data_IF_914884275910
#
_entry.id   IF_914884275910
#
_cell.length_a   1.000
_cell.length_b   1.000
_cell.length_c   1.000
_cell.angle_alpha   90.00
_cell.angle_beta   90.00
_cell.angle_gamma   90.00
#
_symmetry.space_group_name_H-M   'P 1'
#
loop_
_entity.id
_entity.type
_entity.pdbx_description
1 polymer ?
#
# COMPACT_ATOMS: atom_id res chain seq x y z
N UNK A 1 18.35 19.22 17.64
CA UNK A 1 17.70 17.48 16.72
C UNK A 1 18.17 16.66 17.63
N UNK A 2 16.68 15.97 17.42
CA UNK A 2 17.38 14.52 18.12
C UNK A 2 16.84 13.25 17.22
N UNK A 3 17.63 12.11 16.71
CA UNK A 3 17.01 11.23 16.08
C UNK A 3 16.98 10.32 16.69
N UNK A 4 15.44 9.81 17.24
CA UNK A 4 15.23 9.21 18.10
C UNK A 4 13.56 9.15 18.43
N UNK A 5 12.97 7.93 18.52
CA UNK A 5 11.70 7.82 18.75
C UNK A 5 11.24 8.61 19.88
N UNK A 6 10.08 9.00 19.75
CA UNK A 6 9.58 9.65 20.91
C UNK A 6 8.06 9.42 21.81
N UNK A 7 7.92 8.92 23.43
CA UNK A 7 6.95 8.90 23.89
C UNK A 7 7.02 9.75 24.65
N UNK A 8 5.57 9.91 24.88
CA UNK A 8 5.22 10.81 26.20
C UNK A 8 4.66 9.77 27.55
N UNK A 9 5.66 10.15 28.25
CA UNK A 9 5.41 9.30 29.73
C UNK A 9 4.59 10.30 30.39
N UNK A 10 4.31 11.58 30.75
CA UNK A 10 3.17 12.75 30.56
C UNK A 10 2.45 14.23 29.96
N UNK A 11 2.17 14.72 30.02
CA UNK A 11 1.72 15.88 29.19
C UNK A 11 2.71 16.97 29.11
N UNK A 12 4.08 16.83 29.84
CA UNK A 12 5.29 17.75 29.45
C UNK A 12 6.73 16.89 29.42
N UNK A 13 6.09 15.32 29.55
CA UNK A 13 7.62 14.94 29.47
C UNK A 13 7.68 14.05 28.47
N UNK A 14 8.95 13.38 27.67
CA UNK A 14 9.22 12.86 26.54
C UNK A 14 10.13 11.49 26.63
N UNK A 15 9.97 10.32 26.46
CA UNK A 15 11.19 9.82 26.56
C UNK A 15 11.56 9.57 24.85
N UNK A 16 13.04 9.68 25.04
CA UNK A 16 13.55 9.73 23.10
C UNK A 16 14.23 7.86 23.55
N UNK A 17 14.17 7.44 22.37
CA UNK A 17 14.84 6.20 22.35
C UNK A 17 15.26 6.40 20.89
N UNK A 18 16.72 6.00 20.73
CA UNK A 18 17.67 6.40 19.57
C UNK A 18 18.02 4.93 19.29
N UNK A 19 18.48 4.79 18.00
CA UNK A 19 18.55 3.61 17.51
C UNK A 19 19.55 2.77 18.65
N UNK A 20 20.36 3.18 18.77
CA UNK A 20 21.03 2.28 19.91
C UNK A 20 20.61 1.48 21.14
N UNK A 21 18.93 2.37 21.45
CA UNK A 21 18.45 1.90 22.74
C UNK A 21 18.63 3.07 23.84
N UNK A 22 19.54 3.77 23.96
CA UNK A 22 19.56 4.91 24.21
C UNK A 22 18.41 6.10 24.51
N UNK A 23 18.46 6.26 25.58
CA UNK A 23 16.94 6.75 26.36
C UNK A 23 17.28 8.45 27.16
N UNK A 24 16.89 8.79 26.59
CA UNK A 24 17.12 10.32 26.76
C UNK A 24 15.84 11.02 27.94
N UNK A 25 15.19 11.55 28.71
CA UNK A 25 14.19 12.61 29.33
C UNK A 25 14.27 13.70 28.94
N UNK A 26 13.18 14.27 28.34
CA UNK A 26 13.26 15.78 28.01
C UNK A 26 11.87 16.28 28.60
N UNK A 27 11.80 17.46 28.87
CA UNK A 27 10.68 18.12 29.30
C UNK A 27 10.61 19.15 28.44
N UNK A 28 9.08 19.75 28.01
CA UNK A 28 8.69 20.89 27.03
C UNK A 28 7.36 21.40 27.46
N UNK A 29 7.27 22.50 27.96
CA UNK A 29 5.77 23.28 28.62
C UNK A 29 5.06 23.34 27.36
N UNK A 30 5.63 23.12 25.88
CA UNK A 30 4.35 23.15 24.36
C UNK A 30 4.93 22.15 23.55
N UNK A 31 4.12 21.13 23.57
CA UNK A 31 4.57 19.76 22.54
C UNK A 31 3.40 19.76 21.38
N UNK A 32 4.03 20.24 20.54
CA UNK A 32 3.43 19.99 18.85
C UNK A 32 3.39 18.69 18.48
N UNK A 33 2.44 18.09 18.34
CA UNK A 33 2.14 16.71 17.39
C UNK A 33 2.27 16.48 16.08
N UNK A 34 3.54 16.18 15.19
CA UNK A 34 3.36 16.50 13.65
C UNK A 34 4.35 15.22 13.28
N UNK A 35 3.47 14.03 13.50
CA UNK A 35 4.07 12.51 13.69
C UNK A 35 3.80 12.20 11.67
N UNK A 36 3.03 12.60 11.33
CA UNK A 36 1.90 12.53 9.82
C UNK A 36 1.70 10.63 10.15
N UNK A 37 1.60 10.34 9.12
CA UNK A 37 1.17 8.59 9.02
C UNK A 37 1.53 7.78 8.26
N UNK A 38 1.54 6.39 8.42
CA UNK A 38 2.84 5.48 7.81
C UNK A 38 1.47 4.57 6.84
N UNK A 39 2.18 3.92 5.92
CA UNK A 39 0.94 3.10 4.86
C UNK A 39 0.56 1.51 5.48
N UNK A 40 -0.90 1.84 5.28
CA UNK A 40 -1.41 0.48 5.86
C UNK A 40 -1.37 -0.48 4.90
N UNK A 41 -0.70 -1.73 5.19
CA UNK A 41 -1.38 -3.16 4.22
C UNK A 41 -2.43 -3.89 4.43
N UNK A 42 -3.48 -3.17 5.15
CA UNK A 42 -4.79 -3.48 5.49
C UNK A 42 -5.04 -4.74 6.12
N UNK A 43 -4.04 -5.55 6.93
CA UNK A 43 -4.14 -6.27 7.97
C UNK A 43 -5.02 -7.62 7.41
N UNK A 44 -4.07 -8.10 6.19
CA UNK A 44 -4.94 -9.76 5.04
C UNK A 44 -3.48 -10.31 5.59
N UNK A 45 -4.04 -11.84 5.75
CA UNK A 45 -2.58 -12.88 5.76
C UNK A 45 -2.22 -12.66 4.65
N UNK A 46 -0.87 -12.89 5.09
CA UNK A 46 0.68 -12.71 4.46
C UNK A 46 1.31 -11.44 3.69
N UNK A 47 0.21 -10.26 4.24
CA UNK A 47 0.38 -9.25 3.65
C UNK A 47 2.03 -8.88 4.27
N UNK A 48 2.05 -8.50 5.40
CA UNK A 48 3.42 -7.89 6.18
C UNK A 48 4.08 -8.46 5.13
N UNK A 49 4.54 -10.20 4.83
CA UNK A 49 5.62 -10.67 4.69
C UNK A 49 6.16 -10.80 2.93
N UNK A 50 4.54 -10.47 2.39
CA UNK A 50 4.73 -10.76 0.94
C UNK A 50 4.80 -9.52 0.17
N UNK A 51 3.92 -8.67 1.04
CA UNK A 51 3.95 -7.21 -0.19
C UNK A 51 4.73 -5.88 0.51
N UNK A 52 4.85 -5.04 -0.85
CA UNK A 52 5.15 -3.68 -0.31
C UNK A 52 4.21 -2.39 -0.13
N UNK A 53 4.74 -1.30 0.46
CA UNK A 53 4.06 -0.12 0.10
C UNK A 53 4.48 0.91 -0.73
N UNK A 54 4.19 2.36 -0.42
CA UNK A 54 4.89 3.47 -1.66
C UNK A 54 5.64 4.05 -0.70
N UNK A 55 6.01 3.72 0.28
CA UNK A 55 7.37 4.02 0.88
C UNK A 55 8.97 3.00 0.51
N UNK A 56 8.64 1.89 0.24
CA UNK A 56 9.61 1.17 -0.46
C UNK A 56 9.95 1.06 -1.92
N UNK A 57 8.54 1.03 -2.79
CA UNK A 57 8.72 0.73 -4.16
C UNK A 57 9.63 1.50 -4.74
N UNK A 58 9.80 2.88 -4.55
CA UNK A 58 11.43 3.45 -4.83
C UNK A 58 12.24 3.45 -4.24
N UNK A 59 12.55 2.32 -3.38
CA UNK A 59 13.90 2.28 -2.50
C UNK A 59 14.39 0.66 -2.98
N UNK A 60 13.47 0.37 -4.67
CA UNK A 60 13.98 -1.49 -4.57
C UNK A 60 15.16 -0.87 -5.27
N UNK A 61 16.33 -2.35 -5.40
CA UNK A 61 17.23 -2.20 -6.15
C UNK A 61 17.14 -3.29 -7.46
N UNK A 62 15.73 -3.96 -7.35
CA UNK A 62 15.43 -5.20 -8.54
C UNK A 62 14.09 -4.07 -8.83
N UNK A 63 13.78 -4.18 -10.41
CA UNK A 63 12.39 -3.94 -10.98
C UNK A 63 11.20 -4.34 -10.28
N UNK A 64 10.07 -3.52 -10.44
CA UNK A 64 9.04 -4.29 -9.53
C UNK A 64 8.53 -5.50 -10.97
N UNK A 65 8.52 -5.73 -12.08
CA UNK A 65 8.35 -6.99 -12.55
C UNK A 65 6.61 -6.77 -12.99
N UNK A 66 5.81 -7.75 -13.43
CA UNK A 66 4.57 -7.86 -13.12
C UNK A 66 3.91 -7.79 -12.01
N UNK A 67 3.03 -6.61 -11.67
CA UNK A 67 2.61 -5.68 -10.68
C UNK A 67 1.35 -5.76 -10.24
N UNK A 68 0.96 -6.16 -9.13
CA UNK A 68 -0.27 -6.25 -8.72
C UNK A 68 -0.64 -4.89 -7.88
N UNK A 69 -1.07 -3.62 -8.21
CA UNK A 69 -1.36 -2.60 -7.47
C UNK A 69 -3.13 -2.79 -6.75
N UNK A 70 -3.09 -2.93 -5.19
CA UNK A 70 -4.36 -3.11 -4.23
C UNK A 70 -4.18 -1.67 -4.13
N UNK A 71 -5.79 -1.42 -4.17
CA UNK A 71 -6.61 -0.05 -3.94
C UNK A 71 -6.42 1.05 -5.23
N UNK A 72 -7.19 2.31 -5.25
CA UNK A 72 -7.48 3.10 -6.17
C UNK A 72 -7.46 4.30 -5.51
N UNK A 73 -6.80 4.55 -5.09
CA UNK A 73 -6.34 6.04 -4.41
C UNK A 73 -5.33 7.34 -5.08
N UNK A 74 -5.52 8.04 -5.34
CA UNK A 74 -4.25 8.70 -6.28
C UNK A 74 -2.84 8.30 -6.38
N UNK A 75 -2.78 7.47 -4.75
CA UNK A 75 -0.81 6.64 -4.79
C UNK A 75 -0.89 5.38 -5.23
N UNK A 76 -2.10 4.91 -5.57
CA UNK A 76 -2.11 4.06 -6.29
C UNK A 76 -2.28 3.87 -7.32
N UNK A 77 -3.18 4.56 -8.42
CA UNK A 77 -2.95 5.24 -9.78
C UNK A 77 -1.71 6.22 -10.06
N UNK A 78 -1.03 6.67 -9.11
CA UNK A 78 0.28 7.34 -9.72
C UNK A 78 1.35 6.19 -9.72
N UNK A 79 1.35 4.84 -8.78
CA UNK A 79 2.23 4.22 -8.96
C UNK A 79 2.12 3.21 -10.02
N UNK A 80 0.59 2.72 -10.59
CA UNK A 80 0.38 1.92 -11.19
C UNK A 80 1.08 2.97 -12.64
N UNK A 81 0.62 4.34 -12.75
CA UNK A 81 0.59 4.65 -13.97
C UNK A 81 1.98 5.06 -14.25
N UNK A 82 3.28 5.13 -13.45
CA UNK A 82 4.42 5.03 -14.34
C UNK A 82 5.46 3.62 -13.91
N UNK A 83 4.54 2.40 -13.23
CA UNK A 83 5.20 1.19 -13.35
C UNK A 83 4.85 0.73 -14.91
N UNK A 84 3.58 1.12 -14.93
CA UNK A 84 3.12 0.56 -16.39
C UNK A 84 3.59 1.65 -17.99
N UNK A 85 3.87 2.59 -17.35
CA UNK A 85 4.85 3.66 -18.29
C UNK A 85 6.36 3.41 -18.57
N UNK A 86 7.08 2.32 -17.31
CA UNK A 86 8.25 1.84 -17.69
C UNK A 86 8.40 0.46 -18.38
N UNK A 87 7.11 0.17 -18.48
CA UNK A 87 6.59 -1.64 -19.71
C UNK A 87 6.19 -2.55 -18.85
N UNK A 88 5.91 -2.00 -17.39
CA UNK A 88 6.03 -3.54 -16.99
C UNK A 88 4.37 -3.43 -16.74
N UNK A 89 4.06 -5.30 -16.61
CA UNK A 89 2.50 -5.50 -16.67
C UNK A 89 1.93 -4.85 -15.48
N UNK A 90 0.83 -4.22 -15.40
CA UNK A 90 0.49 -4.09 -14.33
C UNK A 90 -0.99 -3.72 -13.82
N UNK A 91 -1.49 -4.29 -12.88
CA UNK A 91 -2.98 -4.18 -12.63
C UNK A 91 -3.39 -3.23 -11.38
N UNK A 92 -4.24 -3.16 -11.66
CA UNK A 92 -4.72 -2.00 -10.16
C UNK A 92 -6.30 -2.92 -9.74
N UNK A 93 -6.35 -3.46 -8.65
CA UNK A 93 -7.38 -4.20 -7.94
C UNK A 93 -7.93 -3.17 -7.63
N UNK A 94 -9.11 -3.07 -8.00
CA UNK A 94 -10.14 -1.54 -7.12
C UNK A 94 -11.56 -2.72 -6.42
N UNK A 95 -12.10 -2.09 -5.29
CA UNK A 95 -12.34 -2.35 -4.31
C UNK A 95 -14.17 -1.91 -4.89
N UNK A 96 -14.02 -0.57 -5.01
CA UNK A 96 -15.36 -0.15 -5.28
C UNK A 96 -15.30 1.29 -6.64
N UNK A 97 -14.72 2.42 -6.51
CA UNK A 97 -14.59 3.62 -7.10
C UNK A 97 -13.10 3.81 -6.95
N UNK A 98 -13.12 4.80 -7.72
CA UNK A 98 -11.69 5.43 -8.38
C UNK A 98 -11.62 6.67 -7.75
N UNK A 99 -10.39 6.62 -6.80
CA UNK A 99 -10.37 8.40 -6.37
C UNK A 99 -11.94 8.98 -5.66
N UNK A 100 -11.76 8.04 -4.61
CA UNK A 100 -12.84 8.17 -3.72
C UNK A 100 -12.69 9.65 -3.10
N UNK A 101 -14.06 10.37 -3.26
CA UNK A 101 -13.94 12.14 -2.89
C UNK A 101 -13.49 12.64 -4.06
N UNK A 102 -13.28 12.64 -5.05
CA UNK A 102 -13.12 13.12 -6.31
C UNK A 102 -14.50 13.07 -7.14
N UNK A 103 -14.32 13.92 -7.81
CA UNK A 103 -15.61 14.01 -8.97
C UNK A 103 -15.17 12.67 -9.82
N UNK A 104 -16.46 11.75 -9.76
CA UNK A 104 -16.41 10.46 -10.76
C UNK A 104 -16.38 10.67 -12.16
N UNK A 105 -16.64 11.67 -12.76
CA UNK A 105 -16.76 11.89 -14.54
C UNK A 105 -14.76 11.80 -14.65
N UNK A 106 -14.77 12.76 -13.72
CA UNK A 106 -13.61 13.02 -13.87
C UNK A 106 -12.37 11.87 -13.69
N UNK A 107 -12.59 10.85 -12.58
CA UNK A 107 -12.03 9.57 -11.95
C UNK A 107 -11.78 8.78 -13.10
N UNK A 108 -13.16 8.34 -13.85
CA UNK A 108 -13.37 7.20 -14.54
C UNK A 108 -12.19 7.72 -16.13
N UNK A 109 -12.65 9.26 -16.51
CA UNK A 109 -11.78 9.59 -17.35
C UNK A 109 -10.40 9.23 -17.31
N UNK A 110 -9.71 9.53 -16.02
CA UNK A 110 -8.62 9.20 -15.44
C UNK A 110 -8.34 7.48 -16.00
N UNK A 111 -9.08 6.75 -15.05
CA UNK A 111 -9.41 5.46 -15.37
C UNK A 111 -9.40 4.93 -16.61
N UNK A 112 -9.92 5.26 -17.86
CA UNK A 112 -10.36 5.16 -19.24
C UNK A 112 -9.00 5.51 -19.88
N UNK A 113 -8.16 6.17 -19.51
CA UNK A 113 -6.87 6.36 -19.90
C UNK A 113 -5.74 5.72 -19.67
N UNK A 114 -5.45 5.41 -17.98
CA UNK A 114 -4.62 4.82 -18.22
C UNK A 114 -5.23 3.52 -18.52
N UNK A 115 -6.33 2.26 -18.96
CA UNK A 115 -7.10 1.18 -19.84
C UNK A 115 -5.87 1.65 -20.96
N UNK A 116 -6.40 2.67 -21.60
CA UNK A 116 -5.89 2.81 -22.78
C UNK A 116 -4.25 2.91 -23.46
N UNK A 117 -3.51 2.93 -22.07
CA UNK A 117 -2.02 3.46 -22.21
C UNK A 117 -1.52 2.00 -21.42
N UNK A 118 -1.90 0.83 -20.91
CA UNK A 118 -1.72 -0.60 -20.93
C UNK A 118 -1.88 -0.83 -19.17
N UNK A 119 -2.50 0.10 -18.66
CA UNK A 119 -2.88 -0.54 -17.07
C UNK A 119 -4.16 -1.36 -17.70
N UNK A 120 -4.35 -2.39 -16.43
CA UNK A 120 -5.42 -3.79 -16.53
C UNK A 120 -6.06 -3.14 -15.14
N UNK A 121 -7.07 -2.83 -15.11
CA UNK A 121 -8.09 -2.63 -13.69
C UNK A 121 -8.99 -4.29 -13.33
N UNK A 122 -8.86 -4.70 -12.05
CA UNK A 122 -9.50 -5.26 -11.45
C UNK A 122 -10.72 -5.04 -10.61
N UNK A 123 -11.57 -4.70 -11.33
CA UNK A 123 -12.42 -3.97 -10.75
C UNK A 123 -13.83 -4.99 -9.70
N UNK A 124 -14.42 -4.01 -8.35
CA UNK A 124 -15.13 -5.01 -7.85
C UNK A 124 -14.71 -6.21 -6.81
N UNK A 125 -13.22 -6.49 -6.52
CA UNK A 125 -12.22 -7.40 -6.23
C UNK A 125 -11.22 -6.33 -4.80
N UNK A 126 -11.63 -7.67 -4.20
CA UNK A 126 -10.63 -7.57 -2.72
C UNK A 126 -9.83 -8.76 -2.76
N UNK A 127 -8.49 -8.10 -2.24
CA UNK A 127 -7.84 -9.66 -1.97
C UNK A 127 -8.19 -10.07 -0.82
N UNK A 128 -7.90 -11.30 -0.25
CA UNK A 128 -8.36 -12.17 0.98
C UNK A 128 -6.93 -12.65 1.46
N UNK A 129 -5.74 -13.48 0.63
CA UNK A 129 -4.83 -13.76 1.55
C UNK A 129 -3.33 -13.78 -0.09
N UNK A 130 -2.50 -13.48 0.54
CA UNK A 130 -1.11 -13.24 0.29
C UNK A 130 -0.23 -14.99 0.50
N UNK A 131 0.69 -15.24 -0.61
CA UNK A 131 1.30 -16.35 -0.28
C UNK A 131 2.73 -16.28 -1.22
N UNK A 132 4.05 -16.46 -0.50
CA UNK A 132 5.31 -16.49 -1.47
C UNK A 132 5.40 -17.63 -1.83
N UNK A 133 5.75 -17.72 -3.24
CA UNK A 133 6.08 -19.01 -4.01
C UNK A 133 7.00 -19.35 -3.92
N UNK A 134 7.98 -20.24 -3.90
CA UNK A 134 9.14 -20.96 -3.88
C UNK A 134 10.09 -20.06 -4.90
N UNK A 135 9.49 -19.39 -6.33
CA UNK A 135 10.48 -18.75 -6.65
C UNK A 135 10.48 -17.28 -6.38
N UNK A 136 9.80 -17.01 -5.34
CA UNK A 136 9.97 -15.98 -4.87
C UNK A 136 9.24 -14.36 -4.71
N UNK A 137 8.05 -14.96 -5.75
CA UNK A 137 7.15 -14.23 -6.33
C UNK A 137 5.73 -14.23 -5.23
N UNK A 138 4.90 -13.29 -5.75
CA UNK A 138 3.82 -13.63 -4.35
C UNK A 138 2.05 -14.19 -5.67
N UNK A 139 2.00 -14.80 -4.83
CA UNK A 139 0.83 -15.42 -5.29
C UNK A 139 -0.73 -15.23 -4.41
N UNK A 140 -2.00 -14.47 -5.18
CA UNK A 140 -2.71 -13.37 -4.48
C UNK A 140 -4.40 -14.23 -4.56
N UNK A 141 -4.82 -14.24 -3.35
CA UNK A 141 -6.08 -15.01 -3.38
C UNK A 141 -7.27 -13.34 -3.67
N UNK A 142 -8.00 -13.76 -4.17
CA UNK A 142 -9.00 -12.70 -4.23
C UNK A 142 -10.46 -12.87 -4.38
N UNK A 143 -11.54 -12.45 -4.14
CA UNK A 143 -12.89 -12.67 -4.28
C UNK A 143 -13.76 -11.41 -4.98
N UNK A 144 -14.70 -11.36 -4.96
CA UNK A 144 -15.79 -10.34 -5.28
C UNK A 144 -15.83 -9.64 -4.23
N UNK A 145 -15.76 -8.27 -4.26
CA UNK A 145 -15.72 -7.52 -3.53
C UNK A 145 -17.44 -7.55 -2.63
N UNK A 146 -18.21 -7.56 -3.18
CA UNK A 146 -19.95 -8.03 -3.07
C UNK A 146 -19.85 -9.83 -2.12
N UNK A 147 -18.78 -10.12 -2.01
CA UNK A 147 -18.70 -11.47 -1.27
C UNK A 147 -18.34 -11.46 -0.57
N UNK A 148 -19.35 -11.93 0.48
CA UNK A 148 -19.41 -11.73 2.04
C UNK A 148 -18.72 -13.19 2.44
N UNK A 149 -18.52 -14.55 1.76
CA UNK A 149 -18.84 -15.70 2.15
C UNK A 149 -17.05 -15.56 3.25
N UNK A 150 -17.08 -16.46 4.04
CA UNK A 150 -15.57 -16.41 4.89
C UNK A 150 -14.65 -16.99 4.96
N UNK A 151 -14.44 -17.67 3.02
CA UNK A 151 -13.25 -18.03 2.17
C UNK A 151 -12.11 -17.67 1.80
N UNK A 152 -11.22 -17.94 1.57
CA UNK A 152 -9.94 -17.71 1.17
C UNK A 152 -10.13 -16.87 -0.37
N UNK A 153 -11.46 -17.25 -0.89
CA UNK A 153 -11.63 -16.97 -2.59
C UNK A 153 -10.93 -17.46 -3.61
N UNK A 154 -10.28 -17.04 -4.63
CA UNK A 154 -10.11 -17.96 -5.37
C UNK A 154 -8.39 -17.41 -6.11
N UNK A 155 -7.68 -17.92 -6.76
CA UNK A 155 -6.15 -17.18 -7.06
C UNK A 155 -6.17 -16.39 -8.08
N UNK A 156 -6.12 -15.80 -7.65
CA UNK A 156 -6.17 -14.15 -8.55
C UNK A 156 -5.43 -14.20 -9.55
N UNK A 157 -4.05 -14.59 -9.12
CA UNK A 157 -2.39 -14.82 -9.72
C UNK A 157 -1.25 -14.89 -9.13
N UNK A 158 -0.47 -14.89 -10.07
CA UNK A 158 1.22 -15.11 -9.38
C UNK A 158 1.31 -13.76 -10.40
N UNK A 159 2.17 -12.60 -9.13
CA UNK A 159 2.89 -11.30 -9.45
C UNK A 159 4.37 -11.60 -8.82
N UNK A 160 5.23 -10.35 -9.88
CA UNK A 160 6.45 -10.04 -9.04
C UNK A 160 6.64 -9.61 -7.98
N UNK A 161 5.21 -8.10 -8.05
CA UNK A 161 5.58 -7.35 -7.34
C UNK A 161 4.07 -7.42 -6.79
N UNK A 162 3.57 -7.15 -5.34
CA UNK A 162 2.48 -6.41 -4.67
C UNK A 162 2.32 -5.58 -3.95
N UNK A 163 2.39 -4.13 -3.99
CA UNK A 163 2.07 -2.60 -4.07
C UNK A 163 0.67 -2.23 -2.71
N UNK A 164 0.56 -2.74 -1.58
CA UNK A 164 -0.83 -2.24 -0.91
C UNK A 164 -0.60 -0.57 -1.09
N UNK A 165 -1.79 -0.01 -1.35
CA UNK A 165 -2.35 1.35 -1.49
C UNK A 165 -3.55 1.36 -0.95
N UNK A 166 -4.15 0.76 0.49
CA UNK A 166 -5.44 0.61 0.51
C UNK A 166 -5.51 1.67 1.80
N UNK A 167 -4.04 3.11 2.39
CA UNK A 167 -4.48 3.98 3.21
C UNK A 167 -2.99 3.97 3.90
N UNK A 168 -3.28 5.21 4.82
CA UNK A 168 -2.08 5.50 5.60
C UNK A 168 -2.49 6.01 7.21
#
# INVERSE_FOLDING_TARGET
YYNSFATFIDKNTLKLTDKRGREVIVTARYILIATGGRPNLGGYPGAEECCISSDDIFRRSTPPGKTLVVGASYIALESAGFIAGFGYDTTVMVRSILLRGFDQDMAERIGNYMENHGTKFAREMVPTKFEKTEDGKVRVYAKGASDISDDDGTEFGVFDTVLMAVGR
#
